data_IF_000384488116
#
_entry.id   IF_000384488116
#
_cell.length_a   1.000
_cell.length_b   1.000
_cell.length_c   1.000
_cell.angle_alpha   90.00
_cell.angle_beta   90.00
_cell.angle_gamma   90.00
#
_symmetry.space_group_name_H-M   'P 1'
#
loop_
_entity.id
_entity.type
_entity.pdbx_description
1 polymer ?
#
# COMPACT_ATOMS: atom_id res chain seq x y z
N UNK A 1 -28.76 97.05 17.39
CA UNK A 1 -28.11 96.09 16.96
C UNK A 1 -28.20 94.62 17.84
N UNK A 2 -28.50 93.94 17.15
CA UNK A 2 -28.46 92.29 17.49
C UNK A 2 -27.99 91.51 16.23
N UNK A 3 -26.84 90.33 17.05
CA UNK A 3 -26.13 89.85 16.15
C UNK A 3 -27.49 88.27 16.39
N UNK A 4 -27.78 87.94 14.95
CA UNK A 4 -28.42 86.55 14.39
C UNK A 4 -27.07 85.52 13.90
N UNK A 5 -26.53 84.92 14.79
CA UNK A 5 -25.49 83.53 14.40
C UNK A 5 -26.65 83.00 13.56
N UNK A 6 -25.97 82.74 12.14
CA UNK A 6 -26.86 81.77 11.08
C UNK A 6 -25.89 80.04 11.76
N UNK A 7 -26.36 79.20 12.27
CA UNK A 7 -26.02 77.90 12.56
C UNK A 7 -26.44 77.04 11.33
N UNK A 8 -25.43 76.83 10.57
CA UNK A 8 -25.30 76.39 9.79
C UNK A 8 -25.19 74.38 10.21
N UNK A 9 -26.74 73.90 9.49
CA UNK A 9 -26.94 72.38 9.66
C UNK A 9 -26.02 71.65 8.96
N UNK A 10 -25.35 70.69 9.58
CA UNK A 10 -24.35 69.41 9.03
C UNK A 10 -25.22 69.15 8.07
N UNK A 11 -25.25 68.56 6.87
CA UNK A 11 -25.95 67.78 6.43
C UNK A 11 -25.72 66.24 6.61
N UNK A 12 -27.17 65.46 7.28
CA UNK A 12 -26.98 64.35 8.06
C UNK A 12 -26.54 63.34 6.58
N UNK A 13 -25.57 62.32 6.41
CA UNK A 13 -25.20 61.76 5.45
C UNK A 13 -26.49 60.66 5.14
N UNK A 14 -27.35 61.10 3.90
CA UNK A 14 -28.05 59.75 3.68
C UNK A 14 -27.49 58.75 3.11
N UNK A 15 -27.28 57.36 4.13
CA UNK A 15 -27.23 56.25 3.70
C UNK A 15 -27.94 55.91 2.50
N UNK A 16 -27.39 55.55 1.71
CA UNK A 16 -28.75 55.51 0.12
C UNK A 16 -28.01 53.87 0.43
N UNK A 17 -29.25 53.18 0.95
CA UNK A 17 -30.02 51.37 1.21
C UNK A 17 -29.86 51.12 -0.32
N UNK A 18 -28.72 51.00 -0.59
CA UNK A 18 -28.07 49.55 -1.87
C UNK A 18 -28.92 48.55 -1.43
N UNK A 19 -29.89 48.25 -2.92
CA UNK A 19 -30.46 46.83 -2.82
C UNK A 19 -29.62 45.60 -2.54
N UNK A 20 -29.47 44.98 -1.24
CA UNK A 20 -28.26 43.95 -1.43
C UNK A 20 -28.79 42.74 -1.94
N UNK A 21 -28.75 43.06 -3.28
CA UNK A 21 -28.97 41.71 -4.01
C UNK A 21 -27.77 40.45 -3.86
N UNK A 22 -27.65 39.59 -4.09
CA UNK A 22 -26.75 38.18 -3.63
C UNK A 22 -25.54 38.56 -5.04
N UNK A 23 -25.80 39.12 -6.15
CA UNK A 23 -24.53 39.80 -7.11
C UNK A 23 -23.83 40.70 -6.42
N UNK A 24 -24.63 41.90 -5.64
CA UNK A 24 -23.77 42.61 -5.54
C UNK A 24 -23.05 42.20 -3.73
N UNK A 25 -23.58 41.57 -2.85
CA UNK A 25 -22.62 40.90 -1.89
C UNK A 25 -21.56 39.97 -2.13
N UNK A 26 -22.04 39.09 -3.57
CA UNK A 26 -20.70 38.65 -3.76
C UNK A 26 -19.66 39.03 -4.35
N UNK A 27 -19.57 40.30 -5.38
CA UNK A 27 -18.88 41.19 -5.78
C UNK A 27 -18.16 42.40 -4.81
N UNK A 28 -19.02 42.45 -3.95
CA UNK A 28 -17.90 43.30 -2.71
C UNK A 28 -17.04 42.66 -1.89
N UNK A 29 -17.57 41.15 -1.58
CA UNK A 29 -16.13 40.36 -1.22
C UNK A 29 -15.69 39.74 -1.83
N UNK A 30 -15.59 39.44 -3.09
CA UNK A 30 -14.82 39.20 -3.89
C UNK A 30 -13.79 40.71 -4.19
N UNK A 31 -14.10 41.72 -3.83
CA UNK A 31 -13.41 43.00 -3.90
C UNK A 31 -12.55 42.87 -2.60
N UNK A 32 -12.97 42.54 -1.39
CA UNK A 32 -12.41 42.69 -0.42
C UNK A 32 -11.47 41.61 -0.25
N UNK A 33 -11.86 40.45 -0.78
CA UNK A 33 -10.76 39.24 -0.87
C UNK A 33 -10.13 39.61 -1.34
N UNK A 34 -9.67 40.02 -3.01
CA UNK A 34 -8.92 40.38 -3.66
C UNK A 34 -7.91 41.26 -2.94
N UNK A 35 -8.38 42.79 -1.71
CA UNK A 35 -7.89 43.71 -1.75
C UNK A 35 -6.51 42.98 -0.32
N UNK A 36 -7.14 42.25 0.53
CA UNK A 36 -6.97 41.26 1.25
C UNK A 36 -5.86 40.08 0.69
N UNK A 37 -5.82 39.50 -0.02
CA UNK A 37 -5.13 38.38 -0.68
C UNK A 37 -3.75 38.88 -0.54
N UNK A 38 -2.98 40.06 -1.27
CA UNK A 38 -1.66 40.49 -0.85
C UNK A 38 -1.31 40.62 0.30
N UNK A 39 -1.80 40.67 1.26
CA UNK A 39 -1.60 41.51 2.50
C UNK A 39 -1.41 40.40 3.95
N UNK A 40 -1.73 39.51 3.17
CA UNK A 40 -1.28 37.56 3.96
C UNK A 40 0.17 37.97 4.82
N UNK A 41 -0.25 37.70 6.10
CA UNK A 41 0.81 37.60 6.50
C UNK A 41 1.84 36.21 5.90
N UNK A 42 2.80 35.98 6.21
CA UNK A 42 3.69 34.81 5.73
C UNK A 42 4.36 34.59 7.04
N UNK A 43 3.59 32.70 7.08
CA UNK A 43 4.80 32.11 7.96
C UNK A 43 5.50 31.90 8.12
N UNK A 44 6.20 31.91 9.67
CA UNK A 44 8.34 31.76 9.30
C UNK A 44 8.38 30.18 9.41
N UNK A 45 9.82 30.22 8.55
CA UNK A 45 10.53 28.76 8.14
C UNK A 45 10.46 27.81 9.70
N UNK A 46 10.64 28.57 10.55
CA UNK A 46 10.18 27.71 12.09
C UNK A 46 9.17 26.99 12.37
N UNK A 47 8.06 27.62 12.20
CA UNK A 47 6.49 27.14 12.06
C UNK A 47 6.59 26.24 10.91
N UNK A 48 7.07 26.37 9.88
CA UNK A 48 7.05 25.28 8.63
C UNK A 48 7.79 24.04 9.63
N UNK A 49 8.34 24.14 10.21
CA UNK A 49 9.83 22.61 10.54
C UNK A 49 8.86 22.03 11.78
N UNK A 50 8.13 22.93 12.56
CA UNK A 50 7.39 22.55 13.96
C UNK A 50 5.91 21.56 13.30
N UNK A 51 5.22 22.44 12.38
CA UNK A 51 4.42 21.24 11.74
C UNK A 51 4.89 20.12 10.71
N UNK A 52 5.75 20.43 9.96
CA UNK A 52 6.65 19.10 9.82
C UNK A 52 7.04 18.24 10.48
N UNK A 53 7.42 18.76 11.36
CA UNK A 53 7.92 17.53 12.40
C UNK A 53 6.49 16.51 13.33
N UNK A 54 5.50 17.61 13.48
CA UNK A 54 4.09 16.80 14.01
C UNK A 54 3.70 15.89 13.01
N UNK A 55 3.48 16.26 11.73
CA UNK A 55 3.08 15.73 10.57
C UNK A 55 3.68 14.47 10.38
N UNK A 56 5.09 14.44 10.67
CA UNK A 56 5.79 13.05 10.46
C UNK A 56 5.49 12.28 11.75
N UNK A 57 6.06 12.51 13.02
CA UNK A 57 5.26 12.43 14.20
C UNK A 57 4.36 11.63 14.28
N UNK A 58 3.39 12.00 13.89
CA UNK A 58 1.64 11.93 14.10
C UNK A 58 1.37 10.68 12.89
N UNK A 59 2.15 10.68 11.26
CA UNK A 59 1.93 9.77 11.06
C UNK A 59 2.95 8.55 11.17
N UNK A 60 4.03 9.05 11.83
CA UNK A 60 4.53 7.72 12.68
C UNK A 60 3.68 6.62 13.41
N UNK A 61 2.98 7.74 14.75
CA UNK A 61 2.00 6.90 15.74
C UNK A 61 1.03 6.12 14.74
N UNK A 62 0.39 6.86 13.36
CA UNK A 62 -0.74 5.93 12.68
C UNK A 62 0.04 4.53 12.16
N UNK A 63 1.59 4.62 11.45
CA UNK A 63 1.98 3.63 11.20
C UNK A 63 2.26 2.59 12.18
N UNK A 64 3.00 2.74 13.62
CA UNK A 64 2.98 2.15 14.79
C UNK A 64 1.66 0.94 15.37
N UNK A 65 0.28 2.25 15.35
CA UNK A 65 -0.76 2.01 15.83
C UNK A 65 -1.61 0.69 14.54
N UNK A 66 -1.08 0.64 13.40
CA UNK A 66 -1.43 -0.13 12.49
C UNK A 66 -1.06 -1.40 12.68
N UNK A 67 0.27 -1.58 13.22
CA UNK A 67 0.52 -2.97 13.35
C UNK A 67 0.37 -3.69 15.17
N UNK A 68 -0.24 -2.64 16.02
CA UNK A 68 -1.15 -2.86 17.19
C UNK A 68 -2.23 -4.33 17.22
N UNK A 69 -1.86 -5.34 17.42
CA UNK A 69 -2.58 -6.61 17.22
C UNK A 69 -3.86 -7.06 18.36
N UNK A 70 -3.66 -5.68 19.74
CA UNK A 70 -4.21 -5.93 20.62
C UNK A 70 -4.88 -4.56 20.64
N UNK A 71 -5.33 -3.86 20.29
CA UNK A 71 -5.21 -2.36 20.07
C UNK A 71 -6.61 -2.52 19.15
N UNK A 72 -7.37 -2.99 18.49
CA UNK A 72 -8.42 -2.77 17.67
C UNK A 72 -8.94 -1.82 18.38
N UNK A 73 -9.18 -0.66 17.11
CA UNK A 73 -10.63 0.31 17.36
C UNK A 73 -11.79 -0.15 18.08
N UNK A 74 -11.97 0.47 19.15
CA UNK A 74 -13.13 -0.05 20.13
C UNK A 74 -13.94 1.25 20.31
N UNK A 75 -15.01 1.79 19.58
CA UNK A 75 -15.80 3.08 20.25
C UNK A 75 -16.05 3.01 21.72
N UNK A 76 -16.05 1.92 22.20
CA UNK A 76 -16.00 2.18 23.78
C UNK A 76 -15.19 2.61 24.29
N UNK A 77 -14.05 2.51 23.61
CA UNK A 77 -12.30 3.32 24.52
C UNK A 77 -12.26 4.88 23.87
N UNK A 78 -12.95 5.72 23.96
CA UNK A 78 -12.98 6.88 22.98
C UNK A 78 -12.34 7.36 21.72
N UNK A 79 -12.18 7.91 21.50
CA UNK A 79 -12.16 8.59 20.25
C UNK A 79 -10.76 7.93 19.44
N UNK A 80 -10.88 7.83 17.57
CA UNK A 80 -9.74 7.15 17.35
C UNK A 80 -8.16 7.70 17.32
N UNK A 81 -8.04 8.94 17.66
CA UNK A 81 -6.76 9.89 17.75
C UNK A 81 -5.92 9.20 19.09
N UNK A 82 -7.29 9.17 20.17
CA UNK A 82 -6.30 9.11 21.48
C UNK A 82 -6.39 7.50 21.71
N UNK A 83 -6.88 6.59 21.09
CA UNK A 83 -6.43 5.62 21.01
C UNK A 83 -5.22 5.47 20.03
N UNK A 84 -4.78 5.88 18.49
CA UNK A 84 -3.78 6.09 17.93
C UNK A 84 -2.61 6.11 19.08
N UNK A 85 -2.83 7.20 19.82
CA UNK A 85 -1.53 7.96 20.86
C UNK A 85 -1.15 6.78 21.93
N UNK A 86 -1.93 6.32 22.18
CA UNK A 86 -2.14 5.51 23.43
C UNK A 86 -1.35 3.99 22.85
N UNK A 87 -1.66 3.42 22.00
CA UNK A 87 -1.09 2.45 21.40
C UNK A 87 0.38 2.48 21.00
N UNK A 88 0.28 3.85 20.20
CA UNK A 88 1.67 3.73 19.58
C UNK A 88 3.10 4.45 20.40
N UNK A 89 2.53 5.28 21.76
CA UNK A 89 3.14 6.09 22.60
C UNK A 89 4.88 5.30 22.57
N UNK A 90 4.60 4.69 23.27
CA UNK A 90 5.74 3.34 23.90
C UNK A 90 6.50 3.23 22.84
N UNK A 91 6.08 2.95 21.44
CA UNK A 91 7.12 2.34 20.46
C UNK A 91 7.51 3.22 19.69
N UNK A 92 7.69 4.63 19.45
CA UNK A 92 7.86 5.56 19.19
C UNK A 92 9.07 5.84 18.76
N UNK A 93 10.24 5.59 20.12
CA UNK A 93 11.55 5.83 20.39
C UNK A 93 12.18 4.17 19.79
N UNK A 94 11.23 3.70 19.91
CA UNK A 94 12.07 2.32 19.28
C UNK A 94 12.43 1.87 18.01
N UNK A 95 13.29 1.02 17.82
CA UNK A 95 13.98 0.51 15.94
C UNK A 95 12.81 0.82 14.98
N UNK A 96 11.86 0.54 15.50
CA UNK A 96 10.67 0.56 13.94
C UNK A 96 10.22 2.15 14.13
N UNK A 97 9.64 2.46 15.04
CA UNK A 97 9.78 4.22 15.25
C UNK A 97 10.70 4.78 14.14
N UNK A 98 11.97 4.60 14.60
CA UNK A 98 13.06 5.23 13.50
C UNK A 98 13.33 5.35 11.81
N UNK A 99 13.10 3.88 12.16
CA UNK A 99 12.69 3.55 10.57
C UNK A 99 11.36 3.70 9.46
N UNK A 100 10.28 3.74 10.14
CA UNK A 100 9.31 4.41 9.92
C UNK A 100 9.69 5.58 9.62
N UNK A 101 10.09 6.48 10.68
CA UNK A 101 10.07 7.82 10.69
C UNK A 101 11.12 8.30 9.29
N UNK A 102 12.17 7.70 8.92
CA UNK A 102 12.77 7.95 8.15
C UNK A 102 12.29 8.14 6.94
N UNK A 103 11.24 7.03 6.32
CA UNK A 103 10.77 6.91 5.00
C UNK A 103 9.24 7.77 5.21
N UNK A 104 8.92 8.41 6.29
CA UNK A 104 8.23 9.29 6.30
C UNK A 104 8.80 10.36 5.47
N UNK A 105 9.57 10.64 6.17
CA UNK A 105 10.20 12.04 5.99
C UNK A 105 10.74 12.18 4.82
N UNK A 106 11.67 11.69 4.01
CA UNK A 106 11.41 11.00 2.69
C UNK A 106 10.48 11.07 1.79
N UNK A 107 9.35 10.66 2.28
CA UNK A 107 8.19 10.91 1.52
C UNK A 107 7.90 12.36 1.65
N UNK A 108 7.38 12.99 2.59
CA UNK A 108 7.13 14.11 2.78
C UNK A 108 8.01 14.83 2.25
N UNK A 109 9.36 15.02 2.23
CA UNK A 109 10.17 15.45 1.07
C UNK A 109 9.83 15.66 -0.06
N UNK A 110 9.71 14.60 -0.99
CA UNK A 110 9.48 13.93 -2.16
C UNK A 110 8.08 15.21 -2.38
N UNK A 111 6.99 14.73 -1.57
CA UNK A 111 5.97 15.27 -1.60
C UNK A 111 5.94 16.88 -2.10
N UNK A 112 6.87 17.37 -0.89
CA UNK A 112 7.22 19.00 -0.45
C UNK A 112 7.49 19.46 -1.81
N UNK A 113 8.42 18.87 -2.36
CA UNK A 113 9.04 19.35 -3.86
C UNK A 113 8.08 18.63 -5.17
N UNK A 114 7.48 17.81 -5.25
CA UNK A 114 6.37 18.15 -6.02
C UNK A 114 5.62 19.05 -6.39
N UNK A 115 5.11 19.00 -4.87
CA UNK A 115 3.94 20.26 -4.87
C UNK A 115 4.18 21.32 -5.00
N UNK A 116 5.30 21.99 -3.84
CA UNK A 116 5.57 22.67 -4.07
C UNK A 116 5.25 24.01 -3.36
N UNK A 117 4.02 23.08 -2.47
CA UNK A 117 3.09 24.14 -1.71
C UNK A 117 3.14 23.10 -0.40
N UNK A 118 3.84 24.33 1.18
CA UNK A 118 3.61 23.78 2.31
C UNK A 118 2.31 22.66 2.73
N UNK A 119 1.24 23.65 2.85
CA UNK A 119 0.09 22.88 3.22
C UNK A 119 -0.68 21.77 2.44
N UNK A 120 -0.56 22.02 1.25
CA UNK A 120 -1.43 21.00 0.68
C UNK A 120 0.05 19.77 0.61
N UNK A 121 1.28 19.90 0.94
CA UNK A 121 2.20 18.54 1.20
C UNK A 121 1.96 18.02 2.14
N UNK A 122 1.77 18.74 3.69
CA UNK A 122 1.38 18.32 4.70
C UNK A 122 0.34 17.24 4.42
N UNK A 123 -0.96 17.88 3.66
CA UNK A 123 -1.83 17.25 3.93
C UNK A 123 -2.04 16.36 3.12
N UNK A 124 -1.25 15.91 1.97
CA UNK A 124 -1.27 14.72 1.25
C UNK A 124 -0.28 13.95 1.74
N UNK A 125 0.64 14.41 2.64
CA UNK A 125 1.77 13.54 3.81
C UNK A 125 0.85 12.67 4.18
N UNK A 126 0.01 13.49 5.16
CA UNK A 126 -0.88 13.00 6.25
C UNK A 126 -2.20 12.10 5.95
N UNK A 127 -2.52 12.27 5.06
CA UNK A 127 -3.52 11.74 3.95
C UNK A 127 -2.98 10.07 3.87
N UNK A 128 -1.76 10.05 3.25
CA UNK A 128 -1.36 8.98 2.48
C UNK A 128 -0.85 7.91 3.58
N UNK A 129 -0.46 8.40 4.58
CA UNK A 129 -0.02 7.49 5.45
C UNK A 129 -0.94 6.72 6.84
N UNK A 130 -2.34 8.08 6.88
CA UNK A 130 -3.57 7.48 7.81
C UNK A 130 -4.33 6.32 6.61
N UNK A 131 -4.73 6.61 5.49
CA UNK A 131 -5.02 5.42 4.48
C UNK A 131 -4.15 4.44 4.20
N UNK A 132 -2.98 4.57 4.29
CA UNK A 132 -1.77 2.95 4.73
C UNK A 132 -2.19 2.56 5.97
N UNK A 133 -2.03 3.70 7.07
CA UNK A 133 -2.34 2.76 8.35
C UNK A 133 -3.69 1.96 8.34
N UNK A 134 -5.08 2.30 8.36
CA UNK A 134 -6.08 2.10 8.19
C UNK A 134 -6.34 0.49 7.20
N UNK A 135 -5.96 1.08 5.92
CA UNK A 135 -5.53 0.13 5.12
C UNK A 135 -5.23 -1.20 5.56
N UNK A 136 -3.85 -1.43 6.14
CA UNK A 136 -3.03 -2.32 6.83
C UNK A 136 -3.92 -2.73 8.15
N UNK A 137 -4.61 -2.26 8.86
CA UNK A 137 -4.90 -2.73 10.00
C UNK A 137 -6.11 -3.95 9.21
N UNK A 138 -6.91 -3.25 8.73
CA UNK A 138 -8.28 -4.16 7.92
C UNK A 138 -6.96 -5.15 7.24
N UNK A 139 -6.27 -5.46 6.70
CA UNK A 139 -5.65 -6.27 5.75
C UNK A 139 -5.30 -7.38 7.26
N UNK A 140 -4.47 -7.03 7.57
CA UNK A 140 -3.59 -7.48 9.31
C UNK A 140 -5.08 -8.32 9.66
N UNK A 141 -6.36 -7.93 9.73
CA UNK A 141 -7.12 -8.62 10.69
C UNK A 141 -7.74 -9.38 9.56
N UNK A 142 -8.25 -9.41 8.19
CA UNK A 142 -8.17 -10.81 7.09
C UNK A 142 -7.55 -11.52 6.64
N UNK A 143 -5.94 -11.23 6.63
CA UNK A 143 -4.97 -12.29 6.06
C UNK A 143 -3.69 -12.11 7.27
N UNK A 144 -3.86 -11.88 8.16
CA UNK A 144 -2.51 -11.27 8.82
C UNK A 144 -1.28 -11.23 8.16
N UNK A 145 -1.44 -10.15 7.08
CA UNK A 145 -0.68 -9.14 6.37
C UNK A 145 -0.66 -8.04 6.73
N UNK A 146 0.52 -7.17 6.06
CA UNK A 146 0.51 -5.72 6.19
C UNK A 146 0.24 -5.75 4.61
N UNK A 147 -0.07 -4.33 4.21
CA UNK A 147 -0.20 -3.67 2.99
C UNK A 147 0.77 -4.03 2.04
N UNK A 148 1.19 -4.90 0.94
CA UNK A 148 2.24 -4.68 -0.01
C UNK A 148 2.04 -4.43 -1.38
N UNK A 149 3.79 -3.36 -1.88
CA UNK A 149 3.25 -2.98 -3.24
C UNK A 149 2.81 -3.43 -3.91
N UNK A 150 2.52 -4.77 -4.33
CA UNK A 150 1.27 -5.64 -5.05
C UNK A 150 0.27 -5.11 -4.89
N UNK A 151 -0.16 -4.89 -3.70
CA UNK A 151 -1.97 -4.49 -3.71
C UNK A 151 -1.86 -3.20 -4.29
N UNK A 152 -0.91 -2.45 -4.94
CA UNK A 152 -1.69 -1.19 -5.30
C UNK A 152 -2.09 -1.66 -7.12
N UNK A 153 -1.59 -3.05 -7.81
CA UNK A 153 -2.64 -3.33 -8.59
C UNK A 153 -3.63 -3.32 -8.57
N UNK A 154 -4.27 -4.05 -7.75
CA UNK A 154 -5.90 -3.99 -7.11
C UNK A 154 -6.65 -2.57 -7.32
N UNK A 155 -6.27 -1.22 -7.07
CA UNK A 155 -6.48 -0.18 -7.43
C UNK A 155 -6.73 -0.10 -9.06
N UNK A 156 -5.89 -0.55 -9.82
CA UNK A 156 -5.78 -0.88 -11.44
C UNK A 156 -6.64 -1.57 -12.11
N UNK A 157 -7.04 -2.75 -11.51
CA UNK A 157 -7.67 -4.13 -11.93
C UNK A 157 -8.87 -3.73 -12.07
N UNK A 158 -9.44 -3.26 -12.33
CA UNK A 158 -11.28 -2.74 -12.88
C UNK A 158 -12.03 -3.44 -11.45
N UNK A 159 -11.68 -3.82 -10.04
CA UNK A 159 -12.58 -4.53 -9.12
C UNK A 159 -13.26 -3.22 -8.16
N UNK A 160 -13.28 -1.90 -8.56
CA UNK A 160 -13.85 -0.77 -8.19
C UNK A 160 -14.87 -0.82 -7.35
N UNK A 161 -16.13 -2.10 -7.44
CA UNK A 161 -17.58 -1.76 -6.71
C UNK A 161 -17.19 -2.33 -5.50
N UNK A 162 -16.40 -2.94 -5.65
CA UNK A 162 -16.31 -4.53 -4.17
C UNK A 162 -16.01 -4.59 -3.20
N UNK A 163 -14.82 -3.79 -3.11
CA UNK A 163 -13.82 -3.46 -1.75
C UNK A 163 -13.93 -3.42 -0.35
N UNK A 164 -15.41 -2.30 -0.45
CA UNK A 164 -15.91 -2.39 0.81
C UNK A 164 -16.37 -3.99 1.15
N UNK A 165 -17.26 -4.44 0.44
CA UNK A 165 -17.94 -5.88 0.77
C UNK A 165 -17.59 -6.62 1.48
N UNK A 166 -16.05 -6.63 1.43
CA UNK A 166 -14.65 -7.47 2.04
C UNK A 166 -14.50 -6.87 3.31
N UNK A 167 -15.51 -5.77 3.85
CA UNK A 167 -14.41 -4.89 5.12
C UNK A 167 -15.70 -5.71 5.98
N UNK A 168 -15.47 -6.38 7.29
CA UNK A 168 -16.01 -7.52 8.30
C UNK A 168 -16.66 -6.06 8.64
N UNK A 169 -17.98 -6.60 9.22
CA UNK A 169 -19.00 -5.25 10.36
C UNK A 169 -18.18 -4.73 11.24
N UNK A 170 -17.38 -5.27 12.31
CA UNK A 170 -17.00 -5.11 13.05
C UNK A 170 -15.65 -3.95 13.12
N UNK A 171 -14.88 -3.77 11.57
CA UNK A 171 -14.32 -2.96 11.07
C UNK A 171 -14.53 -1.77 10.15
N UNK A 172 -15.96 -2.11 10.14
CA UNK A 172 -16.59 -0.61 9.54
C UNK A 172 -16.77 0.09 10.53
N UNK A 173 -16.67 0.26 11.91
CA UNK A 173 -16.70 1.04 12.67
C UNK A 173 -15.69 2.08 13.03
N UNK A 174 -14.50 1.75 12.24
CA UNK A 174 -13.12 2.32 12.14
C UNK A 174 -13.20 3.50 11.49
N UNK A 175 -13.89 3.34 9.75
CA UNK A 175 -13.48 4.17 8.75
C UNK A 175 -14.18 5.32 8.82
N UNK A 176 -15.46 5.38 9.54
CA UNK A 176 -16.15 6.72 9.31
C UNK A 176 -14.85 7.79 10.34
N UNK A 177 -14.68 7.08 11.98
CA UNK A 177 -13.97 8.31 12.60
C UNK A 177 -12.62 8.64 11.68
N UNK A 178 -12.00 7.74 11.26
CA UNK A 178 -10.98 7.35 9.92
C UNK A 178 -10.93 8.79 9.15
N UNK A 179 -12.36 8.37 8.33
CA UNK A 179 -12.21 9.67 6.96
C UNK A 179 -12.72 10.89 7.87
N UNK A 180 -13.36 11.26 9.49
CA UNK A 180 -13.67 11.98 9.95
C UNK A 180 -12.26 13.13 10.40
N UNK A 181 -11.55 11.97 10.76
CA UNK A 181 -10.09 12.87 11.10
C UNK A 181 -9.25 13.08 9.89
N UNK A 182 -9.32 12.72 8.64
CA UNK A 182 -8.20 13.12 7.50
C UNK A 182 -9.40 14.47 6.83
N UNK A 183 -10.79 14.51 6.52
CA UNK A 183 -11.17 15.71 6.21
C UNK A 183 -10.95 17.05 7.10
N UNK A 184 -10.97 16.78 8.18
CA UNK A 184 -11.04 17.70 9.34
C UNK A 184 -9.62 18.51 8.97
N UNK A 185 -8.42 17.60 8.84
CA UNK A 185 -7.01 17.71 8.99
C UNK A 185 -6.67 18.68 7.84
N UNK A 186 -7.43 17.45 6.11
CA UNK A 186 -7.36 18.14 5.19
C UNK A 186 -7.77 19.76 5.33
N UNK A 187 -8.97 20.15 5.64
CA UNK A 187 -9.90 21.28 5.45
C UNK A 187 -8.65 22.13 6.64
N UNK A 188 -8.48 21.81 7.68
CA UNK A 188 -7.40 22.99 8.53
C UNK A 188 -6.38 23.13 7.53
N UNK A 189 -5.43 22.54 6.81
CA UNK A 189 -4.47 22.77 6.02
C UNK A 189 -5.06 23.39 4.56
N UNK A 190 -6.05 23.08 4.38
CA UNK A 190 -6.62 23.83 2.78
C UNK A 190 -7.08 25.24 3.41
N UNK A 191 -7.43 25.96 4.80
CA UNK A 191 -7.50 27.05 5.51
C UNK A 191 -6.52 27.41 5.94
N UNK A 192 -5.66 26.88 6.13
CA UNK A 192 -3.66 27.83 6.31
C UNK A 192 -3.04 27.58 5.18
N UNK A 193 -3.61 27.23 4.16
CA UNK A 193 -3.40 27.34 2.63
C UNK A 193 -3.45 28.97 2.44
N UNK A 194 -4.72 29.26 2.65
CA UNK A 194 -5.15 30.29 2.03
C UNK A 194 -5.20 31.66 3.06
N UNK A 195 -4.88 31.32 4.25
CA UNK A 195 -4.17 32.43 5.30
C UNK A 195 -3.12 33.01 5.01
N UNK A 196 -1.96 31.82 4.78
CA UNK A 196 -0.64 31.88 4.27
C UNK A 196 -0.81 32.83 3.21
N UNK A 197 0.29 33.92 2.98
CA UNK A 197 0.72 34.81 2.01
C UNK A 197 2.09 34.21 1.28
N UNK A 198 2.55 33.13 1.63
CA UNK A 198 3.38 32.19 0.72
C UNK A 198 3.11 31.54 0.25
N UNK A 199 2.46 31.40 -1.39
CA UNK A 199 2.20 30.54 -2.32
C UNK A 199 2.76 29.27 -3.21
N UNK A 200 4.13 29.64 -2.92
CA UNK A 200 5.19 28.50 -3.20
C UNK A 200 6.14 28.29 -2.13
N UNK A 201 6.58 26.95 -1.82
CA UNK A 201 7.73 26.86 -1.01
C UNK A 201 9.26 27.08 -1.71
N UNK A 202 9.41 26.82 -3.01
CA UNK A 202 10.62 27.12 -3.72
C UNK A 202 9.94 28.06 -4.83
N UNK A 203 10.12 29.60 -4.45
CA UNK A 203 9.84 30.95 -5.29
C UNK A 203 10.57 30.32 -6.40
N UNK A 204 9.62 30.40 -7.73
CA UNK A 204 10.42 30.80 -8.96
C UNK A 204 9.30 31.35 -9.94
N UNK A 205 9.57 32.13 -10.94
CA UNK A 205 8.58 32.77 -11.82
C UNK A 205 9.17 32.18 -13.48
N UNK A 206 8.57 31.20 -13.98
CA UNK A 206 8.77 30.56 -15.35
C UNK A 206 8.73 31.62 -16.51
N UNK A 207 7.73 32.54 -16.25
CA UNK A 207 8.10 34.02 -17.41
C UNK A 207 9.35 34.86 -17.35
N UNK A 208 9.73 34.62 -16.18
CA UNK A 208 10.78 35.86 -15.54
C UNK A 208 12.29 34.81 -15.65
N UNK A 209 12.34 33.81 -16.29
CA UNK A 209 13.23 32.91 -15.59
C UNK A 209 14.93 33.24 -16.03
N UNK A 210 15.06 33.98 -16.29
CA UNK A 210 16.76 34.17 -16.63
C UNK A 210 16.67 35.86 -16.28
N UNK A 211 15.88 36.39 -15.73
CA UNK A 211 15.77 38.25 -15.51
C UNK A 211 16.50 38.39 -14.35
N UNK A 212 16.40 37.34 -13.28
CA UNK A 212 17.54 37.71 -11.94
C UNK A 212 18.38 36.19 -11.76
N UNK A 213 19.48 36.21 -11.33
CA UNK A 213 20.12 35.07 -10.84
C UNK A 213 19.51 34.53 -9.53
N UNK A 214 18.94 34.95 -8.23
CA UNK A 214 17.90 34.52 -7.71
C UNK A 214 16.48 33.80 -8.62
N UNK A 215 15.98 34.25 -9.29
CA UNK A 215 15.17 33.33 -9.91
C UNK A 215 15.42 31.97 -10.57
N UNK A 216 16.94 32.01 -11.48
CA UNK A 216 17.46 30.88 -11.44
C UNK A 216 17.83 29.89 -11.24
N UNK A 217 18.32 30.16 -9.81
CA UNK A 217 18.20 29.25 -8.83
C UNK A 217 17.54 28.86 -8.23
N UNK A 218 16.13 29.38 -8.02
CA UNK A 218 14.81 28.87 -7.18
C UNK A 218 14.13 27.64 -8.80
N UNK A 219 14.38 28.06 -9.75
CA UNK A 219 14.00 27.15 -11.14
C UNK A 219 14.90 26.20 -11.38
N UNK A 220 16.71 26.28 -11.14
CA UNK A 220 17.14 25.19 -10.42
C UNK A 220 16.72 23.65 -9.71
N UNK A 221 16.43 25.01 -8.43
CA UNK A 221 16.19 24.15 -7.31
C UNK A 221 14.78 23.25 -7.37
N UNK A 222 13.61 24.12 -7.97
CA UNK A 222 12.49 23.51 -8.44
C UNK A 222 12.63 22.52 -9.65
N UNK A 223 13.22 22.33 -10.38
CA UNK A 223 13.65 21.00 -11.16
C UNK A 223 14.62 19.61 -10.74
N UNK A 224 15.45 20.39 -9.63
CA UNK A 224 16.49 19.64 -9.26
C UNK A 224 15.77 18.59 -7.86
N UNK A 225 15.53 19.66 -7.01
CA UNK A 225 15.11 19.20 -5.81
C UNK A 225 13.90 17.52 -5.55
N UNK A 226 12.35 17.83 -6.99
CA UNK A 226 11.82 16.72 -6.89
C UNK A 226 13.07 15.16 -7.21
N UNK A 227 13.42 16.11 -8.05
CA UNK A 227 14.73 14.55 -9.27
C UNK A 227 15.49 13.84 -8.00
N UNK A 228 16.04 14.81 -7.06
CA UNK A 228 16.82 14.23 -6.16
C UNK A 228 16.46 13.31 -4.63
N UNK A 229 14.84 14.39 -4.41
CA UNK A 229 14.08 13.12 -3.52
C UNK A 229 13.74 12.31 -3.69
N UNK A 230 13.21 11.88 -5.11
CA UNK A 230 12.68 11.15 -5.83
C UNK A 230 13.91 9.70 -6.22
N UNK A 231 15.18 10.45 -6.34
CA UNK A 231 16.11 9.22 -6.88
C UNK A 231 17.01 8.91 -5.42
N UNK A 232 17.03 9.72 -4.64
CA UNK A 232 17.01 8.95 -3.00
C UNK A 232 16.12 8.10 -2.50
N UNK A 233 15.16 8.34 -2.78
CA UNK A 233 13.53 7.24 -2.13
C UNK A 233 14.16 5.83 -2.66
N UNK A 234 13.78 6.06 -3.84
CA UNK A 234 13.79 4.75 -4.86
C UNK A 234 15.39 4.14 -4.37
N UNK A 235 16.57 4.97 -4.65
CA UNK A 235 17.43 4.51 -3.62
C UNK A 235 17.56 3.80 -2.76
N UNK A 236 16.85 4.33 -1.40
CA UNK A 236 16.45 3.39 -0.56
C UNK A 236 15.97 2.27 -0.60
N UNK A 237 14.48 2.45 -1.25
CA UNK A 237 13.64 1.40 -1.37
C UNK A 237 14.56 0.02 -2.05
N UNK A 238 15.59 0.23 -2.73
CA UNK A 238 16.20 -0.51 -3.97
C UNK A 238 17.21 -1.02 -2.78
N UNK A 239 18.01 -0.10 -2.00
CA UNK A 239 18.99 -0.87 -1.21
C UNK A 239 18.58 -1.50 0.10
N UNK A 240 17.38 -1.51 0.37
CA UNK A 240 16.85 -2.54 1.36
C UNK A 240 17.21 -3.79 0.94
N UNK A 241 16.23 -4.06 -0.49
CA UNK A 241 16.38 -5.14 -1.16
C UNK A 241 17.56 -6.16 -0.73
N UNK A 242 19.02 -5.26 -1.13
CA UNK A 242 20.56 -5.82 -1.27
C UNK A 242 21.56 -5.97 -0.13
N UNK A 243 21.44 -7.32 0.30
CA UNK A 243 22.21 -7.20 1.35
C UNK A 243 23.35 -6.26 2.03
N UNK A 244 24.36 -6.18 0.80
CA UNK A 244 25.36 -5.32 1.23
C UNK A 244 25.46 -3.89 0.64
N UNK A 245 24.42 -3.25 0.66
CA UNK A 245 23.77 -2.12 0.25
C UNK A 245 24.57 -0.73 1.25
N UNK A 246 24.39 0.37 1.14
CA UNK A 246 25.09 1.24 1.81
C UNK A 246 23.32 1.36 2.73
N UNK A 247 22.75 1.16 2.19
CA UNK A 247 21.25 1.50 3.06
C UNK A 247 21.01 0.29 4.15
N UNK A 248 21.25 -1.07 3.56
CA UNK A 248 21.62 -2.29 4.85
C UNK A 248 22.82 -1.50 5.89
N UNK A 249 23.57 -1.43 5.44
CA UNK A 249 24.65 -1.43 6.42
C UNK A 249 24.11 -0.19 7.60
N UNK A 250 23.39 0.84 7.30
CA UNK A 250 22.91 2.32 7.57
C UNK A 250 21.40 1.69 8.59
N UNK A 251 21.14 0.77 8.71
CA UNK A 251 20.24 0.11 8.82
C UNK A 251 20.20 -0.99 10.00
N UNK A 252 21.66 -1.43 9.95
CA UNK A 252 22.39 -2.30 10.91
C UNK A 252 22.13 -1.67 12.24
N UNK A 253 21.69 -0.69 11.87
CA UNK A 253 22.34 0.42 13.44
C UNK A 253 21.08 0.60 14.28
N UNK A 254 20.48 0.05 13.63
CA UNK A 254 18.66 0.16 14.12
C UNK A 254 18.31 -1.30 14.24
N UNK A 255 19.30 -2.16 14.28
CA UNK A 255 19.46 -3.75 14.26
C UNK A 255 17.75 -4.26 13.27
N UNK A 256 18.37 -4.02 11.28
CA UNK A 256 16.88 -4.12 10.85
C UNK A 256 17.75 -5.75 10.64
N UNK A 257 16.53 -6.58 10.46
CA UNK A 257 16.30 -7.95 10.55
C UNK A 257 15.22 -8.50 9.83
N UNK A 258 15.04 -8.50 8.35
CA UNK A 258 14.32 -8.81 7.40
C UNK A 258 13.44 -10.52 7.61
N UNK A 259 12.66 -10.33 7.36
CA UNK A 259 11.33 -11.48 7.72
C UNK A 259 10.70 -11.39 6.97
N UNK A 260 10.87 -11.38 5.29
CA UNK A 260 9.73 -11.21 4.12
C UNK A 260 8.84 -12.41 3.91
N UNK A 261 9.11 -13.72 4.64
CA UNK A 261 8.35 -14.50 4.41
C UNK A 261 7.09 -14.36 5.33
N UNK A 262 7.32 -13.67 6.20
CA UNK A 262 6.11 -13.16 7.29
C UNK A 262 6.03 -11.48 7.61
N UNK A 263 5.09 -11.47 6.59
CA UNK A 263 4.96 -9.82 6.73
C UNK A 263 4.92 -8.95 7.83
N UNK A 264 3.83 -9.91 8.77
CA UNK A 264 3.54 -9.35 10.23
C UNK A 264 4.55 -9.22 11.31
N UNK A 265 5.53 -9.99 10.85
CA UNK A 265 5.93 -10.16 11.81
C UNK A 265 7.37 -9.48 11.38
N UNK A 266 8.18 -9.38 9.66
CA UNK A 266 8.94 -8.28 9.84
C UNK A 266 8.21 -6.78 9.93
N UNK A 267 7.04 -6.62 9.62
CA UNK A 267 6.57 -5.27 9.83
C UNK A 267 6.62 -4.93 11.54
N UNK A 268 6.27 -5.95 12.45
CA UNK A 268 6.20 -5.94 13.91
C UNK A 268 7.88 -5.51 14.10
N UNK A 269 8.74 -5.87 13.31
CA UNK A 269 10.10 -5.87 14.08
C UNK A 269 10.81 -4.61 12.91
N UNK A 270 10.27 -4.65 11.92
CA UNK A 270 11.81 -3.20 11.13
C UNK A 270 11.06 -2.12 10.90
N UNK A 271 9.71 -2.40 11.60
CA UNK A 271 8.31 -0.96 10.75
C UNK A 271 7.57 -1.36 9.82
N UNK A 272 6.72 -1.29 9.92
CA UNK A 272 5.40 -1.69 8.59
C UNK A 272 5.96 -0.71 6.75
N UNK A 273 6.36 0.85 7.30
CA UNK A 273 6.98 1.17 6.03
C UNK A 273 8.08 0.44 5.80
N UNK A 274 8.97 0.09 6.29
CA UNK A 274 10.38 -0.26 5.81
C UNK A 274 10.13 -1.94 5.31
N UNK A 275 9.23 -2.43 6.02
CA UNK A 275 8.95 -3.90 5.49
C UNK A 275 7.92 -3.28 3.87
N UNK A 276 7.10 -2.48 4.07
CA UNK A 276 6.35 -2.50 2.51
C UNK A 276 7.71 -1.92 1.44
N UNK A 277 8.54 -0.92 1.76
CA UNK A 277 9.59 -0.81 0.60
C UNK A 277 10.46 -1.91 0.27
N UNK A 278 10.67 -2.93 1.31
CA UNK A 278 11.76 -3.89 1.43
C UNK A 278 10.97 -4.90 0.27
N UNK A 279 9.92 -4.93 -0.02
CA UNK A 279 9.13 -5.70 -1.09
C UNK A 279 8.98 -5.03 -2.07
N UNK A 280 9.60 -3.58 -2.39
CA UNK A 280 9.24 -2.86 -3.35
C UNK A 280 10.56 -3.43 -5.25
N UNK A 281 11.25 -3.73 -4.64
CA UNK A 281 12.37 -4.35 -5.39
C UNK A 281 12.53 -5.67 -5.80
N UNK A 282 11.32 -6.45 -5.81
CA UNK A 282 11.46 -8.72 -5.42
C UNK A 282 12.34 -8.71 -6.50
N UNK A 283 13.62 -9.43 -6.13
CA UNK A 283 13.70 -10.84 -6.93
C UNK A 283 13.37 -12.27 -6.97
N UNK A 284 12.70 -12.41 -7.56
CA UNK A 284 12.14 -13.75 -8.08
C UNK A 284 13.31 -15.22 -7.23
N UNK A 285 14.44 -15.09 -7.63
CA UNK A 285 15.34 -16.12 -7.23
C UNK A 285 16.52 -15.46 -7.56
N UNK A 286 17.36 -15.81 -6.96
CA UNK A 286 18.76 -15.76 -7.31
C UNK A 286 19.32 -16.41 -8.10
N UNK A 287 20.34 -15.56 -9.34
CA UNK A 287 20.54 -16.48 -10.34
C UNK A 287 21.42 -17.88 -9.33
N UNK A 288 21.74 -18.87 -10.29
CA UNK A 288 22.39 -20.10 -9.89
C UNK A 288 23.75 -20.07 -10.50
N UNK A 289 24.76 -20.18 -10.13
CA UNK A 289 26.11 -19.33 -10.23
C UNK A 289 26.48 -20.79 -11.41
N UNK A 290 25.92 -21.66 -11.68
CA UNK A 290 26.14 -22.63 -12.85
C UNK A 290 25.12 -22.02 -13.48
N UNK A 291 24.39 -21.64 -14.12
CA UNK A 291 23.56 -21.25 -14.99
C UNK A 291 23.81 -20.98 -16.15
N UNK A 292 23.64 -21.89 -17.18
CA UNK A 292 24.12 -21.50 -18.55
C UNK A 292 23.51 -22.54 -19.74
N UNK A 293 23.41 -22.39 -20.87
CA UNK A 293 22.90 -22.98 -21.77
C UNK A 293 22.78 -24.60 -21.33
N UNK A 294 24.42 -24.65 -21.32
CA UNK A 294 24.59 -26.20 -21.57
C UNK A 294 24.05 -26.60 -19.84
N UNK A 295 24.27 -26.22 -19.02
CA UNK A 295 23.45 -26.91 -17.92
C UNK A 295 22.35 -27.24 -17.83
N UNK A 296 21.09 -26.30 -18.83
CA UNK A 296 20.26 -26.17 -18.79
C UNK A 296 19.91 -27.35 -19.69
N UNK A 297 20.09 -27.52 -21.08
CA UNK A 297 20.77 -28.80 -22.10
C UNK A 297 20.65 -30.13 -21.46
N UNK A 298 21.34 -30.23 -20.34
CA UNK A 298 22.00 -31.30 -19.92
C UNK A 298 20.90 -31.38 -18.66
N UNK A 299 19.89 -30.91 -18.10
CA UNK A 299 18.68 -31.21 -17.12
C UNK A 299 17.79 -31.59 -18.09
N UNK A 300 17.31 -31.03 -19.03
CA UNK A 300 16.16 -31.31 -20.13
C UNK A 300 16.31 -32.67 -20.73
N UNK A 301 17.73 -33.44 -21.09
CA UNK A 301 18.14 -34.27 -21.35
C UNK A 301 17.62 -35.36 -20.36
N UNK A 302 18.11 -35.11 -18.89
CA UNK A 302 18.37 -35.90 -17.76
C UNK A 302 16.78 -36.17 -17.87
N UNK A 303 15.91 -35.11 -17.57
CA UNK A 303 14.29 -35.60 -17.02
C UNK A 303 13.84 -35.86 -18.07
N UNK A 304 13.92 -35.71 -19.66
CA UNK A 304 13.54 -36.13 -20.59
C UNK A 304 13.72 -37.93 -20.72
N UNK A 305 14.86 -38.57 -20.44
CA UNK A 305 15.45 -39.48 -20.17
C UNK A 305 14.42 -40.17 -19.17
N UNK A 306 14.55 -39.77 -17.96
CA UNK A 306 13.24 -40.17 -16.88
C UNK A 306 11.69 -40.69 -17.53
N UNK A 307 11.37 -39.00 -17.78
CA UNK A 307 9.82 -39.07 -18.67
C UNK A 307 9.87 -40.44 -19.41
N UNK A 308 10.24 -40.51 -20.32
CA UNK A 308 10.36 -41.74 -21.25
C UNK A 308 10.24 -42.92 -20.46
N UNK A 309 11.31 -43.39 -19.40
CA UNK A 309 11.19 -44.63 -18.66
C UNK A 309 10.20 -44.73 -17.52
N UNK A 310 9.71 -43.37 -17.12
CA UNK A 310 8.40 -43.50 -16.67
C UNK A 310 7.36 -44.20 -17.69
N UNK A 311 7.22 -43.35 -18.88
CA UNK A 311 6.26 -43.49 -19.78
C UNK A 311 6.12 -44.98 -20.45
N UNK A 312 7.21 -45.82 -19.92
CA UNK A 312 7.07 -47.15 -21.10
C UNK A 312 6.17 -47.97 -20.07
N UNK A 313 6.15 -47.17 -18.64
CA UNK A 313 5.44 -48.19 -17.41
C UNK A 313 3.47 -48.02 -17.79
N UNK A 314 3.80 -46.61 -17.87
CA UNK A 314 2.57 -45.87 -18.18
C UNK A 314 1.52 -46.95 -19.10
N UNK A 315 -0.07 -47.11 -18.18
CA UNK A 315 -0.87 -47.70 -19.15
C UNK A 315 -2.00 -47.09 -19.93
N UNK A 316 -1.78 -45.99 -19.16
CA UNK A 316 -3.39 -44.56 -20.02
C UNK A 316 -2.38 -43.66 -19.76
N UNK A 317 -2.85 -42.33 -20.65
CA UNK A 317 -2.43 -41.05 -20.83
C UNK A 317 -3.18 -40.33 -19.94
N UNK A 318 -2.99 -38.92 -18.92
CA UNK A 318 -3.58 -37.98 -18.35
C UNK A 318 -5.17 -37.57 -19.13
N UNK A 319 -4.34 -37.47 -20.62
CA UNK A 319 -5.47 -36.74 -21.94
C UNK A 319 -6.29 -37.86 -21.81
N UNK A 320 -6.48 -38.63 -21.79
CA UNK A 320 -7.69 -39.75 -22.23
C UNK A 320 -8.69 -39.78 -20.77
N UNK A 321 -8.41 -38.71 -19.95
CA UNK A 321 -9.34 -39.05 -18.79
C UNK A 321 -9.75 -37.25 -18.24
N UNK A 322 -11.01 -36.66 -18.25
CA UNK A 322 -11.44 -35.18 -17.44
C UNK A 322 -10.65 -35.56 -15.81
N UNK A 323 -9.79 -34.55 -15.54
CA UNK A 323 -9.05 -34.31 -14.24
C UNK A 323 -9.83 -33.31 -13.67
N UNK A 324 -10.16 -33.30 -12.89
CA UNK A 324 -11.22 -32.18 -11.70
C UNK A 324 -9.72 -31.66 -10.66
N UNK A 325 -9.48 -30.71 -10.09
CA UNK A 325 -9.17 -30.38 -9.30
C UNK A 325 -9.42 -29.16 -8.37
N UNK A 326 -9.99 -29.89 -7.32
CA UNK A 326 -10.75 -28.90 -6.39
C UNK A 326 -9.59 -28.34 -5.15
N UNK A 327 -9.43 -26.81 -4.97
CA UNK A 327 -8.62 -26.49 -3.93
C UNK A 327 -9.37 -25.94 -3.29
N UNK A 328 -9.71 -26.34 -2.08
CA UNK A 328 -10.36 -26.12 -0.61
C UNK A 328 -9.19 -25.78 0.68
N UNK A 329 -8.54 -24.88 0.19
CA UNK A 329 -7.37 -24.53 1.06
C UNK A 329 -7.79 -24.79 2.89
N UNK A 330 -8.53 -23.54 2.68
CA UNK A 330 -9.37 -23.50 4.13
C UNK A 330 -9.90 -25.00 5.09
N UNK A 331 -9.88 -25.97 3.93
CA UNK A 331 -10.57 -27.23 4.17
C UNK A 331 -10.06 -28.15 5.62
N UNK A 332 -10.14 -28.04 6.81
CA UNK A 332 -9.28 -29.06 7.23
C UNK A 332 -9.55 -30.17 8.58
N UNK A 333 -9.43 -31.13 8.65
CA UNK A 333 -9.74 -31.84 9.52
C UNK A 333 -9.64 -31.50 11.55
N UNK A 334 -10.60 -30.72 11.68
CA UNK A 334 -11.09 -30.39 12.84
C UNK A 334 -10.71 -31.31 14.32
N UNK A 335 -10.54 -32.17 13.69
CA UNK A 335 -10.58 -33.43 15.24
C UNK A 335 -8.69 -33.03 15.42
N UNK A 336 -8.19 -32.83 14.77
CA UNK A 336 -6.79 -32.59 14.83
C UNK A 336 -6.14 -30.92 15.41
N UNK A 337 -7.29 -30.12 15.60
CA UNK A 337 -6.94 -29.41 16.76
C UNK A 337 -6.82 -29.78 18.17
N UNK A 338 -5.69 -29.01 18.50
CA UNK A 338 -5.35 -29.35 20.02
C UNK A 338 -6.14 -28.75 20.51
N UNK A 339 -6.99 -29.94 21.98
CA UNK A 339 -7.30 -29.22 22.97
C UNK A 339 -8.97 -29.72 22.35
N UNK A 340 -9.37 -29.78 20.90
CA UNK A 340 -10.55 -29.72 21.19
C UNK A 340 -11.43 -31.34 20.65
N UNK A 341 -12.68 -31.66 21.35
CA UNK A 341 -13.35 -32.56 20.88
C UNK A 341 -14.60 -32.83 20.33
N UNK A 342 -14.77 -33.53 19.97
CA UNK A 342 -16.29 -33.89 19.14
C UNK A 342 -17.30 -35.12 19.48
N UNK A 343 -19.00 -34.93 19.41
CA UNK A 343 -19.19 -35.87 20.38
C UNK A 343 -19.46 -37.00 19.10
N UNK A 344 -19.42 -36.65 17.66
CA UNK A 344 -19.33 -37.29 16.80
C UNK A 344 -18.38 -36.87 15.55
N UNK A 345 -18.35 -38.16 14.47
CA UNK A 345 -17.44 -37.73 14.15
C UNK A 345 -17.62 -36.25 12.76
N UNK A 346 -16.67 -35.36 12.61
CA UNK A 346 -17.80 -34.09 11.88
C UNK A 346 -17.22 -34.26 10.70
N UNK A 347 -16.37 -35.30 9.73
CA UNK A 347 -16.34 -35.48 8.64
C UNK A 347 -16.77 -36.71 8.47
N UNK A 348 -17.41 -37.63 8.13
CA UNK A 348 -17.58 -39.24 7.86
C UNK A 348 -18.05 -39.28 6.94
N UNK A 349 -18.33 -38.42 5.84
CA UNK A 349 -18.18 -39.14 4.39
C UNK A 349 -17.04 -39.10 3.62
N UNK A 350 -16.09 -38.01 3.97
CA UNK A 350 -14.39 -37.98 3.43
C UNK A 350 -13.68 -39.00 4.33
N UNK A 351 -13.67 -39.16 5.59
CA UNK A 351 -13.23 -40.61 6.38
C UNK A 351 -13.30 -41.81 4.77
N UNK A 352 -14.45 -42.36 4.49
CA UNK A 352 -15.02 -42.76 3.78
C UNK A 352 -14.67 -43.57 2.55
N UNK A 353 -14.64 -42.09 1.99
CA UNK A 353 -13.19 -41.80 0.84
C UNK A 353 -12.34 -41.96 1.03
N UNK A 354 -11.84 -41.46 1.84
CA UNK A 354 -10.09 -41.89 1.98
C UNK A 354 -9.79 -43.25 1.86
N UNK A 355 -10.76 -44.37 2.98
CA UNK A 355 -10.29 -45.70 2.97
C UNK A 355 -10.44 -46.63 1.72
N UNK A 356 -10.99 -45.79 0.75
CA UNK A 356 -10.79 -46.53 -0.80
C UNK A 356 -10.23 -45.33 -1.66
N UNK A 357 -9.75 -44.84 -1.32
CA UNK A 357 -9.05 -43.71 -2.25
C UNK A 357 -7.45 -43.51 -1.85
N UNK A 358 -6.53 -42.87 -2.84
CA UNK A 358 -5.48 -42.47 -2.29
C UNK A 358 -5.73 -41.40 -1.64
N UNK A 359 -5.04 -41.43 -0.57
CA UNK A 359 -5.01 -40.13 0.79
C UNK A 359 -4.16 -40.07 1.29
N UNK A 360 -4.10 -38.41 2.05
CA UNK A 360 -2.79 -38.02 2.76
C UNK A 360 -2.87 -36.90 3.47
N UNK A 361 -1.39 -36.33 4.32
CA UNK A 361 -1.69 -35.11 4.38
C UNK A 361 -0.54 -34.14 3.89
N UNK A 362 -1.09 -33.67 3.52
CA UNK A 362 -0.01 -32.54 2.89
C UNK A 362 0.00 -31.02 3.74
N UNK A 363 1.64 -30.67 3.61
CA UNK A 363 1.96 -29.41 4.39
C UNK A 363 1.12 -28.17 3.13
N UNK A 364 1.11 -27.46 4.33
CA UNK A 364 0.24 -26.28 3.45
C UNK A 364 0.89 -25.15 3.58
N UNK A 365 1.76 -24.22 2.63
CA UNK A 365 2.84 -23.18 3.19
C UNK A 365 2.04 -21.76 3.46
N UNK A 366 0.81 -21.88 3.58
CA UNK A 366 0.06 -20.75 3.69
C UNK A 366 -0.30 -20.52 4.81
N UNK A 367 0.29 -19.34 5.07
CA UNK A 367 -0.08 -18.62 6.92
C UNK A 367 -0.78 -18.03 6.93
N UNK A 368 -1.86 -17.72 7.46
CA UNK A 368 -2.76 -16.87 7.52
C UNK A 368 -3.66 -16.21 6.49
N UNK A 369 -3.71 -17.36 5.17
CA UNK A 369 -4.41 -16.54 4.07
C UNK A 369 -3.49 -17.18 2.89
N UNK A 370 -3.32 -16.59 1.97
CA UNK A 370 -2.46 -16.79 1.03
C UNK A 370 -2.68 -18.12 -0.10
N UNK A 371 -4.14 -18.48 0.28
CA UNK A 371 -4.63 -19.43 -0.90
C UNK A 371 -4.11 -19.40 -2.49
N UNK A 372 -3.91 -18.45 -2.78
CA UNK A 372 -3.25 -18.25 -4.23
C UNK A 372 -2.34 -18.28 -4.07
N UNK A 373 -1.21 -18.20 -3.34
CA UNK A 373 0.13 -19.09 -3.56
C UNK A 373 0.09 -20.61 -3.28
N UNK A 374 -1.17 -21.37 -2.89
CA UNK A 374 -0.82 -22.52 -2.52
C UNK A 374 -1.73 -23.12 -4.18
N UNK A 375 -2.64 -22.40 -4.49
CA UNK A 375 -2.75 -22.45 -5.63
C UNK A 375 -1.88 -22.78 -7.32
N UNK A 376 -1.17 -20.82 -7.39
CA UNK A 376 0.13 -21.56 -7.94
C UNK A 376 0.71 -22.78 -7.54
N UNK A 377 1.76 -23.19 -6.41
CA UNK A 377 2.51 -24.24 -6.23
C UNK A 377 1.18 -25.46 -6.92
N UNK A 378 -0.09 -25.54 -6.74
CA UNK A 378 -0.29 -26.59 -7.69
C UNK A 378 -0.57 -26.96 -8.85
N UNK A 379 -1.21 -25.57 -9.58
CA UNK A 379 -0.64 -25.04 -11.05
C UNK A 379 0.31 -25.38 -11.74
N UNK A 380 1.27 -25.02 -11.22
CA UNK A 380 2.79 -24.71 -11.78
C UNK A 380 3.83 -26.33 -11.65
N UNK A 381 2.99 -26.82 -10.06
CA UNK A 381 4.19 -27.99 -9.58
C UNK A 381 5.35 -27.06 -8.88
N UNK A 382 6.01 -25.84 -8.69
CA UNK A 382 6.70 -25.06 -8.18
C UNK A 382 6.30 -24.55 -6.92
N UNK A 383 7.67 -25.39 -5.71
CA UNK A 383 7.55 -24.82 -4.71
C UNK A 383 7.83 -23.58 -4.24
N UNK A 384 7.13 -22.80 -3.33
CA UNK A 384 7.65 -21.17 -2.66
C UNK A 384 9.07 -21.41 -2.15
N UNK A 385 9.44 -21.63 -1.78
CA UNK A 385 10.61 -22.55 -1.22
C UNK A 385 11.68 -22.15 -2.18
N UNK A 386 11.54 -22.45 -3.52
CA UNK A 386 12.57 -22.77 -4.66
C UNK A 386 12.88 -21.06 -4.96
N UNK A 387 11.91 -20.18 -4.35
CA UNK A 387 11.64 -18.31 -4.68
C UNK A 387 12.84 -17.36 -3.56
N UNK A 388 13.25 -16.58 -3.87
CA UNK A 388 13.41 -15.43 -2.80
C UNK A 388 12.05 -15.33 -1.92
N UNK A 389 12.33 -15.23 -0.44
CA UNK A 389 11.24 -15.12 0.75
C UNK A 389 10.66 -13.49 0.12
N UNK A 390 11.21 -12.59 -0.58
CA UNK A 390 11.00 -11.38 -1.22
C UNK A 390 9.54 -11.40 -1.82
N UNK A 391 9.59 -12.76 -2.80
CA UNK A 391 8.39 -13.16 -3.42
C UNK A 391 7.17 -13.65 -2.71
N UNK A 392 6.64 -12.64 -2.33
CA UNK A 392 5.12 -12.86 -1.34
C UNK A 392 4.13 -13.71 -1.54
N UNK A 393 3.79 -12.74 -3.11
CA UNK A 393 2.99 -13.03 -3.99
C UNK A 393 3.26 -13.14 -5.70
N UNK A 394 3.44 -14.20 -5.94
CA UNK A 394 3.60 -14.63 -7.40
C UNK A 394 2.67 -13.83 -8.50
N UNK A 395 1.34 -14.32 -8.47
CA UNK A 395 0.18 -13.46 -9.19
C UNK A 395 0.91 -12.63 -9.11
N UNK A 396 1.00 -11.46 -8.81
CA UNK A 396 1.10 -10.11 -8.54
C UNK A 396 2.85 -9.11 -8.43
N UNK A 397 3.63 -10.08 -8.47
CA UNK A 397 4.91 -9.92 -8.13
C UNK A 397 5.48 -10.74 -9.24
N UNK A 398 5.56 -11.82 -9.52
CA UNK A 398 6.01 -12.42 -10.98
C UNK A 398 5.73 -12.78 -12.45
N UNK A 399 4.19 -12.85 -12.37
CA UNK A 399 3.53 -13.63 -13.50
C UNK A 399 2.96 -12.12 -14.46
N UNK A 400 2.79 -10.85 -13.90
CA UNK A 400 2.50 -10.12 -14.45
C UNK A 400 3.66 -9.54 -15.55
N UNK A 401 5.08 -10.00 -14.95
CA UNK A 401 5.91 -9.46 -15.58
C UNK A 401 6.41 -10.81 -16.55
N UNK A 402 5.84 -11.59 -16.59
CA UNK A 402 6.00 -12.60 -17.89
C UNK A 402 5.05 -12.67 -18.85
N UNK A 403 5.64 -12.65 -20.50
CA UNK A 403 4.68 -12.96 -21.26
C UNK A 403 4.15 -14.07 -21.25
N UNK A 404 5.07 -15.46 -20.71
CA UNK A 404 4.57 -16.61 -20.72
C UNK A 404 5.12 -17.25 -19.22
N UNK A 405 4.56 -18.28 -18.78
CA UNK A 405 4.50 -18.79 -17.52
C UNK A 405 4.03 -20.32 -17.19
N UNK A 406 4.86 -21.51 -17.16
CA UNK A 406 4.31 -22.52 -17.38
C UNK A 406 3.14 -23.11 -16.36
N UNK A 407 2.29 -23.56 -16.80
CA UNK A 407 1.08 -24.37 -15.94
C UNK A 407 0.66 -25.92 -16.57
N UNK A 408 0.15 -26.77 -15.24
CA UNK A 408 -0.81 -27.81 -15.70
C UNK A 408 -1.65 -27.64 -17.12
N UNK A 409 -2.21 -26.34 -16.71
CA UNK A 409 -3.47 -25.84 -17.69
C UNK A 409 -3.22 -25.88 -18.98
N UNK A 410 -1.88 -24.85 -19.24
CA UNK A 410 -1.19 -25.01 -20.21
C UNK A 410 -0.84 -25.94 -21.13
N UNK A 411 -0.26 -26.80 -20.48
CA UNK A 411 0.37 -28.20 -20.94
C UNK A 411 -0.94 -28.96 -21.57
N UNK A 412 -2.17 -28.70 -21.01
CA UNK A 412 -3.09 -29.55 -21.02
C UNK A 412 -3.94 -28.83 -22.35
N UNK A 413 -3.86 -28.02 -22.75
CA UNK A 413 -4.25 -26.96 -23.66
C UNK A 413 -3.64 -27.02 -25.11
N UNK A 414 -1.93 -28.18 -24.44
CA UNK A 414 -0.93 -27.88 -25.82
C UNK A 414 -1.10 -29.12 -26.57
N UNK A 415 -1.71 -30.32 -25.41
CA UNK A 415 -2.33 -31.20 -25.61
C UNK A 415 -3.38 -31.96 -26.50
N UNK A 416 -4.19 -30.67 -26.58
CA UNK A 416 -4.97 -30.41 -27.66
C UNK A 416 -4.99 -30.22 -29.04
N UNK A 417 -4.37 -30.06 -28.79
CA UNK A 417 -3.71 -29.08 -30.60
C UNK A 417 -3.79 -27.33 -30.35
N UNK A 418 -3.63 -27.18 -28.89
CA UNK A 418 -3.36 -25.81 -28.64
C UNK A 418 -4.68 -25.00 -28.64
N UNK A 419 -5.98 -26.12 -28.29
CA UNK A 419 -7.70 -25.66 -28.10
C UNK A 419 -7.31 -25.06 -26.61
N UNK A 420 -7.89 -24.01 -26.43
CA UNK A 420 -8.16 -23.12 -24.61
C UNK A 420 -8.65 -23.95 -24.29
N UNK A 421 -10.10 -24.81 -25.04
CA UNK A 421 -11.53 -25.39 -24.31
C UNK A 421 -11.15 -26.77 -23.54
N UNK A 422 -9.50 -26.88 -23.82
CA UNK A 422 -9.47 -28.08 -22.87
C UNK A 422 -8.97 -27.98 -21.45
N UNK A 423 -9.08 -27.23 -20.67
CA UNK A 423 -8.75 -26.67 -19.45
C UNK A 423 -9.75 -25.04 -19.38
N UNK A 424 -10.61 -25.81 -17.91
CA UNK A 424 -11.28 -24.49 -17.26
C UNK A 424 -11.05 -24.13 -15.74
N UNK A 425 -11.20 -22.84 -15.65
CA UNK A 425 -10.66 -22.73 -14.07
C UNK A 425 -12.21 -22.52 -13.56
N UNK A 426 -12.43 -22.50 -12.61
CA UNK A 426 -13.54 -21.71 -11.59
C UNK A 426 -13.17 -21.28 -10.83
N UNK A 427 -13.62 -20.00 -10.10
CA UNK A 427 -12.86 -19.13 -9.43
C UNK A 427 -14.39 -18.21 -8.51
N UNK A 428 -14.45 -18.38 -7.20
CA UNK A 428 -16.00 -18.06 -6.94
C UNK A 428 -15.39 -16.47 -6.65
N UNK A 429 -14.74 -15.76 -6.90
CA UNK A 429 -14.53 -14.24 -7.14
C UNK A 429 -14.22 -13.60 -8.41
N UNK A 430 -14.08 -12.36 -8.48
CA UNK A 430 -13.18 -11.69 -9.98
C UNK A 430 -12.31 -12.06 -10.86
N UNK A 431 -11.93 -12.31 -11.54
CA UNK A 431 -11.39 -12.98 -12.63
C UNK A 431 -10.05 -11.85 -12.03
N UNK A 432 -10.29 -10.74 -11.99
CA UNK A 432 -9.27 -9.94 -12.42
C UNK A 432 -7.58 -9.55 -11.08
N UNK A 433 -8.65 -10.48 -9.65
CA UNK A 433 -8.39 -10.16 -8.01
C UNK A 433 -6.86 -10.55 -8.54
N UNK A 434 -6.72 -11.38 -9.38
CA UNK A 434 -4.91 -11.99 -9.09
C UNK A 434 -5.03 -12.13 -10.70
N UNK A 435 -3.82 -11.64 -11.16
CA UNK A 435 -3.41 -11.30 -12.79
C UNK A 435 -3.19 -12.85 -13.48
N UNK A 436 -4.01 -13.80 -13.15
CA UNK A 436 -3.67 -15.32 -13.40
C UNK A 436 -3.46 -15.86 -14.86
N UNK A 437 -4.15 -14.41 -16.09
CA UNK A 437 -4.52 -14.69 -17.33
C UNK A 437 -3.20 -15.39 -18.06
N UNK A 438 -1.71 -15.61 -17.80
CA UNK A 438 -0.86 -16.11 -18.21
C UNK A 438 -0.93 -17.31 -18.10
N UNK A 439 -2.00 -18.20 -17.19
CA UNK A 439 -1.61 -19.43 -16.64
C UNK A 439 -2.70 -20.26 -16.72
N UNK A 440 -4.11 -19.47 -17.39
CA UNK A 440 -5.03 -20.44 -17.56
C UNK A 440 -5.30 -20.38 -19.16
#
# INVERSE_FOLDING_TARGET
>A
VSDQEYQAETPTPVIDAHKCTPKTVFRDICAAVRQWWPTRPKYSYGAYMVVFMLTCVWSDYMALWSMDSDNRYDPGHGPLVAQIFNSAHARLSTNQGWMNLIIIVMVYIVLLTLINRFWAATAATFTLFAVYAVATVIKCVLRDEIILPSDLNFLTGGGEGDLMSFIPADLSSMIAPSVVMIVTFVLICVALQFLDGRSMFIHCSWRHALDSKRNIFGLICRIVAPILSIALLASYATGLGQQDSAVRRFLDYFEYTPQQFNTTSDANRNGVLTSFLSLVDVKAMEPDPNYSESAMQALNSKYAQSAQRINTERRATLTDSTVINVLSESYADPTRVPGVSFSEDPMPNLRSIMQSTTSGLALSPGYGGGTANIEFQQVTGLSMTNFAPSLATPYQQLIPNRPTFFSFNQMWNAACDGSTDCSVAFHPYYQNMYLRGANY
#
